data_IF_557024431010
#
_entry.id   IF_557024431010
#
_cell.length_a   1.000
_cell.length_b   1.000
_cell.length_c   1.000
_cell.angle_alpha   90.00
_cell.angle_beta   90.00
_cell.angle_gamma   90.00
#
_symmetry.space_group_name_H-M   'P 1'
#
loop_
_entity.id
_entity.type
_entity.pdbx_description
1 polymer ?
#
# COMPACT_ATOMS: atom_id res chain seq x y z
N UNK A 1 -9.04 -25.54 5.55
CA UNK A 1 -7.91 -24.99 4.64
C UNK A 1 -7.83 -26.55 3.79
N UNK A 2 -6.73 -26.74 3.39
CA UNK A 2 -5.50 -27.41 2.76
C UNK A 2 -4.66 -27.87 3.58
N UNK A 3 -5.21 -29.52 4.70
CA UNK A 3 -4.63 -29.95 5.78
C UNK A 3 -3.04 -30.11 5.32
N UNK A 4 -3.03 -30.52 4.35
CA UNK A 4 -1.61 -30.69 3.76
C UNK A 4 -0.65 -29.67 3.38
N UNK A 5 -1.62 -28.48 2.74
CA UNK A 5 -0.66 -27.26 3.23
C UNK A 5 -0.07 -27.07 4.73
N UNK A 6 -1.03 -27.17 5.55
CA UNK A 6 -0.56 -26.99 7.13
C UNK A 6 0.03 -27.71 7.69
N UNK A 7 0.17 -28.97 7.14
CA UNK A 7 1.39 -29.65 7.81
C UNK A 7 2.34 -30.05 7.26
N UNK A 8 2.91 -29.52 5.85
CA UNK A 8 4.14 -29.00 5.82
C UNK A 8 4.55 -27.53 5.80
N UNK A 9 3.88 -26.33 5.92
CA UNK A 9 4.19 -25.53 6.99
C UNK A 9 4.40 -25.46 8.27
N UNK A 10 4.00 -26.36 9.24
CA UNK A 10 4.26 -27.11 10.62
C UNK A 10 5.61 -27.80 10.48
N UNK A 11 5.81 -28.56 9.53
CA UNK A 11 7.29 -28.80 9.31
C UNK A 11 8.43 -28.09 8.83
N UNK A 12 8.14 -26.73 8.51
CA UNK A 12 9.17 -25.81 8.06
C UNK A 12 9.68 -25.37 9.26
N UNK A 13 11.13 -25.67 9.23
CA UNK A 13 12.71 -25.07 10.28
C UNK A 13 12.63 -23.84 10.01
N UNK A 14 12.94 -23.46 11.21
CA UNK A 14 12.45 -21.80 11.20
C UNK A 14 14.18 -21.83 12.11
N UNK A 15 15.35 -20.61 11.68
CA UNK A 15 16.18 -20.90 12.44
C UNK A 15 17.23 -18.78 12.19
N UNK A 16 17.57 -18.84 13.43
CA UNK A 16 18.51 -17.48 13.32
C UNK A 16 20.14 -17.96 13.32
N UNK A 17 20.59 -17.01 12.41
CA UNK A 17 22.23 -17.36 13.18
C UNK A 17 22.83 -15.90 13.25
N UNK A 18 23.79 -15.79 14.59
CA UNK A 18 24.19 -14.83 15.17
C UNK A 18 25.57 -14.81 14.34
N UNK A 19 25.91 -13.40 14.49
CA UNK A 19 27.22 -13.47 13.54
C UNK A 19 27.65 -14.16 12.59
N UNK A 20 26.81 -14.12 11.71
CA UNK A 20 26.88 -15.11 10.39
C UNK A 20 27.90 -14.77 9.56
N UNK A 21 28.89 -15.58 9.46
CA UNK A 21 30.19 -15.31 8.30
C UNK A 21 29.34 -15.70 7.07
N UNK A 22 29.67 -14.85 6.08
CA UNK A 22 29.25 -15.78 4.93
C UNK A 22 30.20 -15.45 3.27
N UNK A 23 31.42 -14.49 3.73
CA UNK A 23 32.58 -14.88 2.95
C UNK A 23 33.19 -15.52 3.03
N UNK A 24 33.98 -16.60 1.70
CA UNK A 24 34.66 -17.02 2.02
C UNK A 24 36.04 -16.74 2.05
N UNK A 25 36.35 -15.70 1.69
CA UNK A 25 37.82 -14.86 1.01
C UNK A 25 37.63 -13.84 2.29
N UNK A 26 36.75 -13.08 2.88
CA UNK A 26 36.99 -12.45 3.69
C UNK A 26 36.31 -12.80 5.12
N UNK A 27 36.73 -13.95 5.89
CA UNK A 27 36.18 -14.59 6.29
C UNK A 27 35.99 -13.79 8.11
N UNK A 28 36.49 -13.09 8.95
CA UNK A 28 36.08 -12.02 9.52
C UNK A 28 34.98 -11.09 9.19
N UNK A 29 34.49 -11.18 7.69
CA UNK A 29 32.96 -10.37 7.58
C UNK A 29 31.83 -10.93 8.35
N UNK A 30 31.62 -10.82 8.87
CA UNK A 30 29.78 -10.98 9.41
C UNK A 30 28.78 -10.52 9.61
N UNK A 31 27.50 -10.80 9.58
CA UNK A 31 26.51 -10.06 9.70
C UNK A 31 25.61 -9.96 10.64
N UNK A 32 25.20 -9.50 11.67
CA UNK A 32 24.74 -9.65 13.50
C UNK A 32 23.64 -10.85 13.59
N UNK A 33 22.48 -10.65 12.16
CA UNK A 33 22.13 -11.82 12.40
C UNK A 33 21.76 -12.38 11.02
N UNK A 34 20.95 -13.70 10.64
CA UNK A 34 20.49 -14.49 9.79
C UNK A 34 19.12 -15.07 9.78
N UNK A 35 18.51 -14.74 8.78
CA UNK A 35 17.32 -15.64 8.87
C UNK A 35 16.93 -16.72 8.08
N UNK A 36 16.55 -17.90 8.21
CA UNK A 36 16.72 -19.02 7.53
C UNK A 36 15.44 -19.94 7.89
N UNK A 37 14.81 -20.25 6.68
CA UNK A 37 13.79 -21.23 6.29
C UNK A 37 13.68 -22.40 5.62
N UNK A 38 14.02 -23.99 6.64
CA UNK A 38 14.70 -24.77 5.87
C UNK A 38 16.33 -25.30 5.71
N UNK A 39 17.12 -23.94 5.96
CA UNK A 39 18.52 -23.55 5.75
C UNK A 39 18.48 -22.57 4.09
N UNK A 40 17.44 -21.83 3.79
CA UNK A 40 17.25 -21.17 2.96
C UNK A 40 17.49 -19.81 3.46
N UNK A 41 18.34 -18.98 3.34
CA UNK A 41 18.16 -17.02 3.54
C UNK A 41 17.63 -16.66 3.38
N UNK A 42 16.55 -16.08 3.86
CA UNK A 42 15.28 -15.26 4.11
C UNK A 42 15.52 -13.74 4.02
N UNK A 43 16.45 -13.15 5.50
CA UNK A 43 16.60 -12.18 5.56
C UNK A 43 17.76 -12.25 6.28
N UNK A 44 18.43 -10.33 6.24
CA UNK A 44 19.85 -10.35 6.81
C UNK A 44 19.50 -8.87 7.79
N UNK A 45 20.29 -9.21 8.70
CA UNK A 45 20.14 -7.75 9.70
C UNK A 45 21.65 -7.20 9.87
N UNK A 46 21.52 -6.01 10.14
CA UNK A 46 22.45 -5.14 11.03
C UNK A 46 21.84 -4.42 11.54
N UNK A 47 22.72 -4.51 13.06
CA UNK A 47 21.46 -4.08 14.27
C UNK A 47 22.71 -2.97 15.02
N UNK A 48 21.98 -2.01 15.16
CA UNK A 48 22.57 -0.29 15.83
C UNK A 48 22.20 -0.27 17.01
N UNK A 49 23.05 0.50 17.99
CA UNK A 49 22.47 1.18 19.37
C UNK A 49 22.65 2.23 19.54
N UNK A 50 21.93 3.07 20.31
CA UNK A 50 22.46 4.49 20.81
C UNK A 50 23.31 4.69 21.61
N UNK A 51 23.95 3.54 22.31
CA UNK A 51 24.58 3.34 23.63
C UNK A 51 25.66 3.82 22.92
N UNK A 52 25.75 2.95 21.70
CA UNK A 52 27.63 3.07 21.19
C UNK A 52 27.39 4.54 19.81
N UNK A 53 26.80 5.53 19.65
CA UNK A 53 25.74 6.61 19.07
C UNK A 53 26.21 6.27 18.01
N UNK A 54 25.71 4.82 17.43
CA UNK A 54 25.20 4.58 15.94
C UNK A 54 23.75 4.59 15.69
N UNK A 55 23.08 4.48 14.67
CA UNK A 55 22.04 4.68 14.58
C UNK A 55 21.72 3.95 13.14
N UNK A 56 20.56 3.71 12.73
CA UNK A 56 19.78 3.10 11.55
C UNK A 56 20.63 3.64 10.11
N UNK A 57 21.20 4.72 10.25
CA UNK A 57 21.98 5.53 8.91
C UNK A 57 23.65 4.59 9.02
N UNK A 58 24.02 4.40 10.22
CA UNK A 58 25.14 3.75 10.34
C UNK A 58 24.96 2.05 9.58
N UNK A 59 23.91 1.26 9.99
CA UNK A 59 24.08 0.18 9.71
C UNK A 59 23.51 0.48 8.23
N UNK A 60 22.77 0.85 7.32
CA UNK A 60 22.47 1.18 5.62
C UNK A 60 24.31 1.68 5.65
N UNK A 61 24.77 2.32 5.74
CA UNK A 61 26.64 2.89 5.41
C UNK A 61 26.85 1.47 5.49
N UNK A 62 26.96 0.01 6.35
CA UNK A 62 27.78 -0.84 6.57
C UNK A 62 27.00 -2.05 5.18
N UNK A 63 25.94 -2.23 5.42
CA UNK A 63 25.66 -2.47 3.88
C UNK A 63 26.16 -1.99 2.84
N UNK A 64 26.22 -0.62 2.52
CA UNK A 64 26.89 -0.11 1.52
C UNK A 64 27.96 -0.33 0.81
N UNK A 65 28.94 -0.27 1.83
CA UNK A 65 30.32 -0.72 2.19
C UNK A 65 30.94 -1.80 2.23
N UNK A 66 30.34 -2.42 3.32
CA UNK A 66 30.96 -3.73 3.63
C UNK A 66 30.33 -4.79 2.98
N UNK A 67 29.13 -5.24 2.47
CA UNK A 67 28.14 -5.77 1.83
C UNK A 67 28.44 -6.35 0.28
N UNK A 68 29.63 -6.59 0.00
CA UNK A 68 30.06 -6.63 -1.58
C UNK A 68 28.68 -8.08 -2.26
N UNK A 69 27.82 -7.09 -3.08
CA UNK A 69 26.86 -7.91 -3.72
C UNK A 69 27.23 -8.78 -4.53
N UNK A 70 27.99 -9.13 -4.82
CA UNK A 70 29.03 -10.39 -5.52
C UNK A 70 28.81 -11.51 -4.51
N UNK A 71 28.90 -11.22 -3.68
CA UNK A 71 28.75 -13.03 -2.30
C UNK A 71 27.79 -13.51 -2.77
N UNK A 72 28.02 -14.73 -2.80
CA UNK A 72 26.70 -15.38 -3.00
C UNK A 72 25.08 -15.43 -2.10
N UNK A 73 25.36 -14.61 -0.37
CA UNK A 73 24.57 -14.18 0.23
C UNK A 73 23.19 -12.96 -0.17
N UNK A 74 24.38 -12.54 -0.94
CA UNK A 74 23.83 -11.08 -1.52
C UNK A 74 22.91 -11.19 -2.77
N UNK A 75 23.50 -11.70 -3.92
CA UNK A 75 22.83 -12.12 -5.04
C UNK A 75 21.25 -11.94 -5.10
N UNK A 76 21.03 -11.29 -6.33
CA UNK A 76 19.78 -10.83 -6.25
C UNK A 76 18.63 -12.22 -6.22
N UNK A 77 17.99 -11.74 -5.69
CA UNK A 77 16.77 -13.28 -5.18
C UNK A 77 17.00 -14.27 -4.32
N UNK A 78 18.59 -14.04 -3.59
CA UNK A 78 18.83 -14.99 -2.68
C UNK A 78 18.35 -15.00 -1.34
N UNK A 79 18.63 -13.75 -0.78
CA UNK A 79 17.82 -12.90 0.54
C UNK A 79 16.45 -11.80 -0.10
N UNK A 80 15.40 -12.42 0.57
CA UNK A 80 14.32 -11.71 0.25
C UNK A 80 14.61 -10.28 0.52
N UNK A 81 14.97 -9.93 1.77
CA UNK A 81 15.03 -8.35 2.20
C UNK A 81 16.11 -8.32 3.13
N UNK A 82 16.92 -7.30 3.49
CA UNK A 82 17.89 -7.09 4.47
C UNK A 82 17.25 -5.60 5.36
N UNK A 83 17.64 -6.11 6.18
CA UNK A 83 16.93 -4.88 7.60
C UNK A 83 18.40 -4.27 8.37
N UNK A 84 18.30 -2.91 7.97
CA UNK A 84 18.64 -1.89 8.83
C UNK A 84 18.39 -1.11 10.05
N UNK A 85 18.59 -1.48 11.34
CA UNK A 85 17.54 -0.77 11.92
C UNK A 85 18.82 -0.56 13.44
N UNK A 86 17.63 0.08 14.16
CA UNK A 86 18.11 0.86 15.59
C UNK A 86 17.16 0.40 16.78
N UNK A 87 16.84 1.10 17.54
CA UNK A 87 15.76 0.79 18.63
C UNK A 87 14.96 1.87 18.46
N UNK A 88 14.77 2.51 17.41
CA UNK A 88 14.17 3.43 16.76
C UNK A 88 13.46 3.23 15.53
N UNK A 89 13.85 2.90 14.71
CA UNK A 89 13.52 3.04 13.16
C UNK A 89 14.17 1.55 12.32
N UNK A 90 13.47 1.22 11.73
CA UNK A 90 13.38 -0.12 10.69
C UNK A 90 13.90 0.43 9.13
N UNK A 91 14.47 -0.01 8.59
CA UNK A 91 14.84 0.11 7.30
C UNK A 91 15.38 -1.17 6.62
N UNK A 92 14.64 -1.33 5.14
CA UNK A 92 15.10 -2.84 4.44
C UNK A 92 15.31 -2.01 3.02
N UNK A 93 16.22 -2.99 2.28
CA UNK A 93 16.60 -3.11 1.26
C UNK A 93 16.34 -4.56 0.25
N UNK A 94 15.40 -4.96 -1.03
CA UNK A 94 15.53 -6.09 -1.27
C UNK A 94 16.59 -6.33 -2.43
N UNK A 95 17.34 -5.79 -2.72
CA UNK A 95 18.33 -5.98 -3.22
C UNK A 95 20.40 -5.12 -3.51
N UNK A 96 20.79 -5.56 -2.73
CA UNK A 96 22.09 -4.61 -2.51
C UNK A 96 23.07 -4.22 -3.68
N UNK A 97 23.27 -3.39 -3.96
CA UNK A 97 23.80 -2.79 -5.14
C UNK A 97 25.04 -1.76 -4.58
N UNK A 98 25.45 -2.21 -3.41
CA UNK A 98 27.12 -1.45 -2.84
C UNK A 98 26.48 0.20 -2.48
N UNK A 99 27.38 0.93 -2.65
CA UNK A 99 26.17 2.50 -2.86
C UNK A 99 25.63 2.75 -3.29
N UNK A 100 25.13 1.95 -3.89
CA UNK A 100 23.49 2.40 -5.37
C UNK A 100 21.87 1.35 -4.23
N UNK A 101 22.57 0.94 -3.05
CA UNK A 101 21.55 -0.03 -2.38
C UNK A 101 20.59 1.24 -1.38
N UNK A 102 19.58 1.28 -2.24
CA UNK A 102 18.15 1.85 -1.50
C UNK A 102 17.86 0.89 -0.49
N UNK A 103 17.44 1.89 0.24
CA UNK A 103 16.80 1.25 1.84
C UNK A 103 15.78 2.38 2.17
N UNK A 104 14.94 1.55 2.45
CA UNK A 104 13.44 2.03 2.23
C UNK A 104 13.46 2.01 3.83
N UNK A 105 12.34 3.36 4.58
CA UNK A 105 11.81 2.69 5.99
C UNK A 105 10.91 1.81 5.95
N UNK A 106 10.62 1.11 6.87
CA UNK A 106 9.78 0.20 7.43
C UNK A 106 9.27 0.45 8.56
N UNK A 107 8.85 1.66 8.76
CA UNK A 107 8.18 2.18 9.89
C UNK A 107 6.36 2.18 10.30
N UNK A 108 6.10 2.73 11.24
CA UNK A 108 4.63 2.50 11.41
C UNK A 108 4.00 3.70 11.36
N UNK A 109 5.14 4.97 11.58
CA UNK A 109 4.45 6.32 11.19
C UNK A 109 3.70 6.69 12.89
N UNK A 110 4.18 7.86 12.91
CA UNK A 110 3.64 8.82 14.51
C UNK A 110 3.42 9.78 14.10
N UNK A 111 2.17 10.32 14.62
CA UNK A 111 1.30 11.61 14.89
C UNK A 111 1.67 12.27 13.71
N UNK A 112 0.64 11.77 12.35
CA UNK A 112 0.29 11.83 10.83
C UNK A 112 2.48 11.99 10.41
N UNK A 113 3.25 11.70 10.54
CA UNK A 113 4.79 11.84 9.89
C UNK A 113 5.41 10.51 10.22
N UNK A 114 6.84 10.59 9.89
CA UNK A 114 7.86 9.29 9.95
C UNK A 114 8.24 8.81 11.49
N UNK A 115 8.72 7.47 11.30
CA UNK A 115 9.41 6.58 12.31
C UNK A 115 7.53 6.32 13.49
N UNK A 116 8.12 5.90 14.65
CA UNK A 116 7.27 4.70 15.34
C UNK A 116 6.82 5.09 16.06
N UNK A 117 6.23 5.26 17.05
CA UNK A 117 5.46 5.34 18.08
C UNK A 117 6.21 5.06 19.38
N UNK A 118 5.98 5.64 20.36
CA UNK A 118 6.37 5.35 21.53
C UNK A 118 6.08 4.12 21.90
N UNK A 119 6.62 3.09 22.65
CA UNK A 119 6.38 1.75 23.48
C UNK A 119 6.88 1.83 24.79
N UNK A 120 5.99 2.00 25.65
CA UNK A 120 6.07 1.98 26.82
C UNK A 120 6.59 0.42 27.25
N UNK A 121 6.58 -0.51 26.93
CA UNK A 121 7.11 -1.74 26.77
C UNK A 121 8.47 -2.37 26.55
N UNK A 122 9.27 -1.49 25.80
CA UNK A 122 10.29 -1.89 24.71
C UNK A 122 10.62 -0.99 24.19
N UNK A 123 10.97 -1.27 22.87
CA UNK A 123 11.84 -0.47 21.85
C UNK A 123 10.54 -0.33 21.17
N UNK A 124 10.96 1.27 20.22
CA UNK A 124 9.66 1.58 19.27
C UNK A 124 9.73 0.46 17.78
N UNK A 125 11.05 -0.45 17.71
CA UNK A 125 11.20 -1.84 16.99
C UNK A 125 10.53 -3.08 17.08
N UNK A 126 9.96 -2.86 18.13
CA UNK A 126 9.49 -4.42 18.97
C UNK A 126 8.65 -4.87 18.33
N UNK A 127 7.74 -4.01 17.13
CA UNK A 127 6.78 -4.41 15.86
C UNK A 127 7.18 -5.31 14.73
N UNK A 128 8.49 -4.99 14.71
CA UNK A 128 9.16 -6.06 13.57
C UNK A 128 9.78 -7.23 14.11
N UNK A 129 10.14 -7.77 15.36
CA UNK A 129 10.32 -8.74 15.80
C UNK A 129 8.71 -9.76 16.37
N UNK A 130 8.22 -8.95 17.35
CA UNK A 130 6.82 -9.82 17.67
C UNK A 130 5.81 -9.81 16.40
N UNK A 131 5.54 -8.89 15.66
CA UNK A 131 4.39 -9.12 14.75
C UNK A 131 5.03 -9.62 13.03
N UNK A 132 5.81 -8.96 12.87
CA UNK A 132 6.06 -9.15 11.63
C UNK A 132 7.03 -10.60 11.39
N UNK A 133 8.14 -10.42 12.23
CA UNK A 133 8.68 -11.82 12.09
C UNK A 133 8.54 -12.89 12.61
N UNK A 134 6.89 -12.96 13.03
CA UNK A 134 6.70 -14.46 13.53
C UNK A 134 6.74 -15.33 12.63
N UNK A 135 6.39 -16.57 13.01
CA UNK A 135 6.54 -17.09 11.96
C UNK A 135 5.53 -17.46 10.57
N UNK A 136 4.03 -16.94 11.46
CA UNK A 136 3.42 -16.88 10.56
C UNK A 136 3.21 -15.32 9.90
N UNK A 137 3.58 -13.95 10.19
CA UNK A 137 3.98 -12.91 9.97
C UNK A 137 5.05 -12.94 8.92
N UNK A 138 5.92 -13.79 8.94
CA UNK A 138 7.02 -13.68 7.94
C UNK A 138 6.66 -15.00 6.42
N UNK A 139 6.03 -15.80 7.16
CA UNK A 139 5.25 -16.67 5.73
C UNK A 139 3.92 -16.11 5.67
N UNK A 140 3.51 -15.21 5.83
CA UNK A 140 2.35 -14.16 4.95
C UNK A 140 2.87 -13.36 3.97
N UNK A 141 4.60 -12.53 4.66
CA UNK A 141 4.86 -12.34 3.63
C UNK A 141 5.22 -12.65 2.57
N UNK A 142 6.04 -13.30 2.97
CA UNK A 142 6.27 -14.60 1.29
C UNK A 142 5.54 -14.96 0.35
N UNK A 143 4.39 -15.55 1.54
CA UNK A 143 3.02 -15.75 0.62
C UNK A 143 2.37 -15.15 -0.48
N UNK A 144 2.26 -13.66 0.83
CA UNK A 144 1.09 -13.07 -0.12
C UNK A 144 1.40 -11.64 -0.53
N UNK A 145 2.60 -11.22 -0.61
CA UNK A 145 3.40 -9.76 -0.72
C UNK A 145 4.66 -10.22 -1.43
N UNK A 146 5.66 -10.49 -1.14
CA UNK A 146 6.99 -10.47 -1.61
C UNK A 146 7.07 -11.35 -2.88
N UNK A 147 7.58 -11.08 -3.80
CA UNK A 147 7.49 -11.16 -5.73
C UNK A 147 8.80 -10.21 -6.34
N UNK A 148 9.25 -11.35 -7.50
CA UNK A 148 9.71 -10.83 -8.18
C UNK A 148 8.83 -10.57 -9.23
N UNK A 149 9.14 -9.29 -10.21
CA UNK A 149 8.00 -8.86 -10.87
C UNK A 149 9.53 -8.05 -12.24
N UNK A 150 9.10 -8.72 -13.15
CA UNK A 150 9.67 -8.41 -14.71
C UNK A 150 8.94 -6.83 -15.27
N UNK A 151 9.56 -5.82 -14.86
CA UNK A 151 8.90 -4.71 -15.96
C UNK A 151 10.43 -4.73 -17.15
N UNK A 152 9.28 -4.33 -18.20
CA UNK A 152 9.91 -3.76 -19.76
C UNK A 152 9.95 -2.59 -19.49
N UNK A 153 11.54 -1.88 -20.06
CA UNK A 153 11.59 -0.66 -20.12
C UNK A 153 10.74 -0.29 -21.65
N UNK A 154 10.13 1.00 -21.55
CA UNK A 154 8.84 0.78 -23.39
C UNK A 154 10.05 1.18 -23.78
N UNK A 155 11.22 2.03 -23.34
CA UNK A 155 12.29 2.98 -24.20
C UNK A 155 13.45 1.97 -24.97
N UNK A 156 13.88 1.27 -24.42
CA UNK A 156 14.98 0.18 -24.73
C UNK A 156 14.64 -1.38 -24.75
N UNK A 157 13.22 -1.54 -24.31
CA UNK A 157 12.77 -2.94 -24.77
C UNK A 157 13.18 -3.79 -23.77
N UNK A 158 14.16 -3.68 -22.68
CA UNK A 158 15.37 -4.09 -21.78
C UNK A 158 14.55 -4.60 -20.48
N UNK A 159 14.19 -6.03 -19.96
CA UNK A 159 13.80 -6.32 -19.04
C UNK A 159 14.35 -6.14 -18.10
N UNK A 160 13.77 -5.71 -16.58
CA UNK A 160 14.10 -5.64 -15.31
C UNK A 160 13.38 -6.01 -14.26
N UNK A 161 14.24 -7.28 -13.38
CA UNK A 161 13.48 -8.08 -12.87
C UNK A 161 13.91 -7.02 -11.85
N UNK A 162 13.38 -7.35 -10.63
CA UNK A 162 12.25 -6.10 -9.48
C UNK A 162 11.89 -7.13 -8.39
N UNK A 163 12.90 -7.01 -7.14
CA UNK A 163 12.00 -7.77 -5.70
C UNK A 163 11.54 -6.90 -5.32
N UNK A 164 10.36 -6.78 -4.63
CA UNK A 164 9.04 -6.27 -4.31
C UNK A 164 9.42 -6.79 -2.84
N UNK A 165 9.39 -5.96 -1.39
CA UNK A 165 8.61 -6.42 -0.22
C UNK A 165 7.81 -4.89 0.12
N UNK A 166 6.68 -5.73 1.15
CA UNK A 166 5.74 -4.14 1.08
C UNK A 166 6.31 -3.77 2.05
N UNK A 167 6.02 -2.22 1.90
CA UNK A 167 6.57 -0.91 2.72
C UNK A 167 5.21 -1.43 3.66
N UNK A 168 5.80 -0.67 4.98
CA UNK A 168 5.13 -0.77 6.59
C UNK A 168 3.23 -0.82 6.32
N UNK A 169 3.00 0.16 5.77
CA UNK A 169 1.41 1.23 5.39
C UNK A 169 0.93 0.18 4.94
N UNK A 170 1.55 -0.28 3.76
CA UNK A 170 1.20 -1.24 2.74
C UNK A 170 0.48 -2.50 3.51
N UNK A 171 1.43 -3.39 4.45
CA UNK A 171 1.23 -4.66 4.62
C UNK A 171 -0.18 -4.06 5.74
N UNK A 172 0.75 -3.02 6.83
CA UNK A 172 -0.70 -2.78 8.01
C UNK A 172 -1.54 -2.60 7.45
N UNK A 173 -2.35 -1.77 6.59
CA UNK A 173 -3.65 -1.56 5.35
C UNK A 173 -4.57 -2.98 5.28
N UNK A 174 -3.84 -3.80 4.82
CA UNK A 174 -4.51 -5.28 3.70
C UNK A 174 -4.48 -6.01 5.24
N UNK A 175 -3.23 -5.99 6.20
CA UNK A 175 -3.89 -6.84 7.13
C UNK A 175 -5.32 -6.85 7.86
N UNK A 176 -5.17 -5.38 8.41
CA UNK A 176 -6.35 -4.54 8.96
C UNK A 176 -7.78 -4.94 8.31
N UNK A 177 -7.46 -4.77 7.07
CA UNK A 177 -8.95 -5.03 6.12
C UNK A 177 -9.32 -6.36 6.02
N UNK A 178 -8.51 -7.41 5.99
CA UNK A 178 -8.80 -8.90 6.06
C UNK A 178 -8.96 -9.15 7.42
N UNK A 179 -8.65 -8.91 8.39
CA UNK A 179 -8.60 -8.98 10.08
C UNK A 179 -10.30 -8.57 9.87
N UNK A 180 -10.66 -7.53 9.71
CA UNK A 180 -11.95 -6.69 9.78
C UNK A 180 -13.28 -7.37 8.89
N UNK A 181 -12.72 -7.56 7.53
CA UNK A 181 -13.67 -8.17 7.02
C UNK A 181 -13.65 -9.80 7.28
N UNK A 182 -13.30 -10.36 7.69
CA UNK A 182 -12.99 -11.76 8.75
C UNK A 182 -13.78 -12.18 9.83
N UNK A 183 -13.90 -10.71 10.34
CA UNK A 183 -14.31 -10.82 11.96
C UNK A 183 -16.21 -10.41 11.56
N UNK A 184 -16.53 -9.32 10.47
CA UNK A 184 -17.63 -8.70 10.60
C UNK A 184 -18.74 -9.52 8.97
N UNK A 185 -17.81 -10.03 7.94
CA UNK A 185 -18.42 -10.17 6.93
C UNK A 185 -18.77 -9.19 5.76
N UNK A 186 -19.62 -9.59 4.81
CA UNK A 186 -20.18 -8.31 3.91
C UNK A 186 -20.49 -6.94 4.90
N UNK A 187 -20.67 -6.20 3.62
CA UNK A 187 -21.88 -4.98 4.33
C UNK A 187 -20.79 -3.73 4.82
N UNK A 188 -19.67 -3.92 5.25
CA UNK A 188 -18.76 -2.88 5.90
C UNK A 188 -18.21 -1.47 3.94
N UNK A 189 -18.10 -0.76 5.11
CA UNK A 189 -17.61 0.21 4.46
C UNK A 189 -16.06 0.74 4.91
N UNK A 190 -15.18 0.78 4.21
CA UNK A 190 -13.41 1.20 4.36
C UNK A 190 -13.08 2.12 3.80
N UNK A 191 -12.80 3.36 4.70
CA UNK A 191 -12.41 4.63 3.44
C UNK A 191 -10.60 4.15 4.32
N UNK A 192 -9.63 3.83 2.98
CA UNK A 192 -8.44 3.82 3.26
C UNK A 192 -7.97 5.59 2.31
N UNK A 193 -7.20 6.31 3.39
CA UNK A 193 -6.42 7.51 3.04
C UNK A 193 -5.03 7.17 3.42
N UNK A 194 -4.71 7.15 1.68
CA UNK A 194 -3.13 6.70 1.14
C UNK A 194 -2.38 7.74 0.45
N UNK A 195 -2.04 8.72 0.71
CA UNK A 195 -1.27 9.57 -0.15
C UNK A 195 -0.70 9.17 -1.90
N UNK A 196 -0.85 10.02 -2.63
CA UNK A 196 -0.58 9.89 -4.41
C UNK A 196 0.93 9.49 -3.91
N UNK A 197 1.03 8.40 -4.60
CA UNK A 197 2.96 7.66 -4.73
C UNK A 197 3.26 6.41 -3.83
N UNK A 198 2.29 6.21 -2.45
CA UNK A 198 2.26 5.86 -1.77
C UNK A 198 2.02 3.94 -2.05
N UNK A 199 1.97 3.60 -3.05
CA UNK A 199 2.07 2.54 -3.92
C UNK A 199 0.78 1.57 -3.72
N UNK A 200 -0.43 2.67 -3.55
CA UNK A 200 -1.55 2.00 -3.44
C UNK A 200 -2.39 1.06 -4.65
N UNK A 201 -1.71 0.96 -5.24
CA UNK A 201 -1.93 -0.15 -6.62
C UNK A 201 -1.74 -1.57 -5.89
N UNK A 202 -0.51 -1.61 -5.17
CA UNK A 202 0.21 -2.94 -4.66
C UNK A 202 -1.07 -3.26 -3.64
N UNK A 203 -1.30 -2.18 -3.11
CA UNK A 203 -2.21 -2.79 -1.57
C UNK A 203 -3.33 -2.84 -1.81
N UNK A 204 -4.22 -2.55 -3.41
CA UNK A 204 -5.27 -2.85 -3.81
C UNK A 204 -4.56 -4.37 -4.24
N UNK A 205 -4.11 -4.60 -5.18
CA UNK A 205 -3.73 -6.07 -5.48
C UNK A 205 -3.80 -7.35 -4.62
N UNK A 206 -3.12 -6.51 -3.26
CA UNK A 206 -3.07 -8.09 -2.24
C UNK A 206 -3.92 -8.22 -1.76
N UNK A 207 -4.41 -7.24 -1.50
CA UNK A 207 -6.23 -6.77 -0.65
C UNK A 207 -7.04 -8.02 -1.91
N UNK A 208 -7.50 -7.58 -3.02
CA UNK A 208 -8.33 -8.11 -4.14
C UNK A 208 -7.92 -9.81 -3.91
N UNK A 209 -6.56 -10.09 -3.89
CA UNK A 209 -5.87 -11.87 -4.34
C UNK A 209 -6.32 -12.36 -2.84
N UNK A 210 -6.34 -12.05 -1.76
CA UNK A 210 -6.23 -12.42 -0.55
C UNK A 210 -7.84 -12.23 0.22
N UNK A 211 -9.09 -11.34 -0.63
CA UNK A 211 -9.90 -11.31 -0.44
C UNK A 211 -10.85 -12.82 -0.89
N UNK A 212 -10.25 -13.18 -1.85
CA UNK A 212 -10.82 -14.48 -2.70
C UNK A 212 -10.63 -15.92 -1.97
N UNK A 213 -9.50 -16.38 -1.01
CA UNK A 213 -9.24 -17.19 0.05
C UNK A 213 -9.24 -16.56 1.36
N UNK A 214 -10.55 -15.61 1.86
CA UNK A 214 -11.04 -15.04 2.76
C UNK A 214 -12.11 -15.68 3.15
N UNK A 215 -11.96 -16.40 4.67
CA UNK A 215 -12.91 -17.58 5.07
C UNK A 215 -13.40 -17.37 6.53
N UNK A 216 -14.73 -17.20 6.76
CA UNK A 216 -15.37 -17.33 7.87
C UNK A 216 -16.27 -18.76 8.03
N UNK A 217 -16.26 -19.24 9.18
CA UNK A 217 -16.83 -20.50 9.92
C UNK A 217 -16.64 -21.46 8.51
N UNK A 218 -15.50 -21.53 7.62
CA UNK A 218 -15.35 -22.50 6.69
C UNK A 218 -15.95 -22.37 5.03
N UNK A 219 -16.67 -21.27 5.38
CA UNK A 219 -17.86 -20.27 4.07
C UNK A 219 -16.47 -19.40 3.65
N UNK A 220 -16.72 -19.16 2.30
CA UNK A 220 -15.84 -17.62 1.96
C UNK A 220 -16.69 -16.45 2.66
N UNK A 221 -15.41 -15.57 2.36
CA UNK A 221 -16.56 -14.55 2.90
C UNK A 221 -17.17 -13.05 1.70
N UNK A 222 -16.55 -13.38 0.25
CA UNK A 222 -17.05 -12.99 -0.60
C UNK A 222 -16.83 -14.07 -1.80
N UNK A 223 -18.00 -13.61 -2.67
CA UNK A 223 -18.01 -14.82 -3.65
C UNK A 223 -17.28 -14.20 -4.92
N UNK A 224 -17.64 -13.20 -5.13
CA UNK A 224 -16.45 -12.23 -6.18
C UNK A 224 -15.74 -11.03 -5.88
N UNK A 225 -14.84 -10.44 -6.11
CA UNK A 225 -13.96 -9.20 -6.13
C UNK A 225 -14.16 -8.35 -7.48
N UNK A 226 -14.89 -7.56 -6.95
CA UNK A 226 -14.52 -6.09 -8.23
C UNK A 226 -14.05 -5.43 -7.93
N UNK A 227 -12.73 -5.08 -8.54
CA UNK A 227 -11.77 -4.19 -8.56
C UNK A 227 -12.33 -2.45 -9.68
N UNK A 228 -12.45 -1.27 -8.86
CA UNK A 228 -12.94 -0.57 -9.54
C UNK A 228 -11.85 0.54 -10.06
N UNK A 229 -11.44 1.24 -10.88
CA UNK A 229 -10.44 1.87 -11.40
C UNK A 229 -10.70 2.99 -12.36
N UNK A 230 -9.66 4.03 -12.34
CA UNK A 230 -9.79 5.14 -14.24
C UNK A 230 -9.66 3.90 -15.19
N UNK A 231 -10.12 4.31 -16.34
CA UNK A 231 -9.45 3.53 -17.61
C UNK A 231 -8.37 4.23 -17.87
N UNK A 232 -7.36 4.75 -18.02
CA UNK A 232 -6.08 5.55 -17.97
C UNK A 232 -5.01 4.87 -16.87
N UNK A 233 -5.54 4.99 -15.54
CA UNK A 233 -4.70 3.73 -14.56
C UNK A 233 -5.78 1.95 -14.76
N UNK A 234 -6.17 2.10 -15.17
CA UNK A 234 -5.82 0.69 -15.30
C UNK A 234 -4.71 -0.29 -15.72
N UNK A 235 -4.48 -0.71 -14.45
CA UNK A 235 -2.98 -0.73 -13.77
C UNK A 235 -2.39 -1.73 -14.42
N UNK A 236 -1.85 -2.29 -15.12
CA UNK A 236 -0.93 -3.31 -15.92
C UNK A 236 -0.36 -3.99 -14.95
N UNK A 237 -0.11 -2.93 -13.69
CA UNK A 237 0.57 -3.73 -12.25
C UNK A 237 -0.29 -4.28 -11.73
N UNK A 238 -1.94 -4.00 -11.27
CA UNK A 238 -2.64 -4.50 -10.76
C UNK A 238 -2.88 -5.96 -11.70
N UNK A 239 -3.37 -5.91 -12.62
CA UNK A 239 -3.32 -7.01 -13.53
C UNK A 239 -2.44 -8.17 -13.21
N UNK A 240 -1.06 -7.72 -13.58
CA UNK A 240 0.45 -8.85 -13.66
C UNK A 240 0.22 -9.57 -11.70
N UNK A 241 0.05 -8.29 -10.77
CA UNK A 241 0.48 -8.65 -9.63
C UNK A 241 -0.74 -9.72 -9.02
N UNK A 242 -2.11 -9.69 -9.44
CA UNK A 242 -3.51 -10.22 -9.17
C UNK A 242 -3.01 -11.72 -10.40
N UNK A 243 -2.71 -11.67 -11.74
CA UNK A 243 -1.98 -12.92 -12.33
C UNK A 243 -1.19 -13.91 -11.41
N UNK A 244 0.03 -12.88 -10.89
CA UNK A 244 0.86 -13.81 -11.01
C UNK A 244 -0.23 -14.67 -9.53
N UNK A 245 -0.26 -13.81 -8.40
CA UNK A 245 -0.45 -14.39 -7.17
C UNK A 245 -1.95 -15.31 -7.55
N UNK A 246 -2.44 -15.11 -8.85
CA UNK A 246 -3.79 -15.94 -9.31
C UNK A 246 -3.24 -17.61 -9.76
N UNK A 247 -2.11 -18.50 -9.72
CA UNK A 247 -1.29 -19.37 -9.92
C UNK A 247 -2.52 -20.73 -9.96
N UNK A 248 -3.59 -20.70 -8.96
CA UNK A 248 -4.68 -21.46 -9.00
C UNK A 248 -6.10 -20.74 -9.38
N UNK A 249 -6.60 -20.79 -10.48
CA UNK A 249 -7.89 -21.54 -10.63
C UNK A 249 -8.89 -20.06 -10.39
N UNK A 250 -8.83 -18.89 -10.29
CA UNK A 250 -9.21 -17.49 -10.30
C UNK A 250 -9.67 -16.92 -11.65
N UNK A 251 -10.47 -17.89 -12.12
CA UNK A 251 -11.35 -17.22 -13.76
C UNK A 251 -11.40 -15.34 -13.28
N UNK A 252 -10.41 -14.85 -14.46
CA UNK A 252 -10.16 -13.65 -13.89
C UNK A 252 -11.24 -13.05 -15.19
N UNK A 253 -12.00 -12.41 -15.51
CA UNK A 253 -12.95 -11.52 -15.97
C UNK A 253 -12.95 -9.90 -16.06
N UNK A 254 -12.23 -9.62 -17.45
CA UNK A 254 -12.13 -8.03 -17.83
C UNK A 254 -13.46 -8.02 -18.57
N UNK A 255 -14.19 -6.48 -17.88
CA UNK A 255 -15.36 -6.38 -18.09
C UNK A 255 -15.62 -5.16 -19.58
N UNK A 256 -15.24 -5.28 -20.72
CA UNK A 256 -15.17 -4.33 -21.34
C UNK A 256 -16.44 -3.63 -22.00
N UNK A 257 -17.57 -4.28 -21.72
CA UNK A 257 -18.92 -3.76 -22.43
C UNK A 257 -19.80 -4.18 -20.90
N UNK A 258 -21.08 -3.36 -20.88
CA UNK A 258 -21.81 -3.55 -19.40
C UNK A 258 -22.13 -4.75 -19.81
N UNK A 259 -22.96 -5.75 -20.69
CA UNK A 259 -23.01 -6.87 -20.73
C UNK A 259 -22.35 -8.17 -20.23
N UNK A 260 -20.92 -7.60 -20.24
CA UNK A 260 -19.90 -8.54 -19.74
C UNK A 260 -19.69 -8.81 -18.28
N UNK A 261 -19.87 -7.40 -17.61
CA UNK A 261 -20.22 -7.66 -16.06
C UNK A 261 -21.26 -8.43 -15.63
N UNK A 262 -22.44 -8.71 -16.22
CA UNK A 262 -23.42 -9.67 -15.60
C UNK A 262 -23.10 -11.08 -16.00
N UNK A 263 -22.25 -11.10 -17.19
CA UNK A 263 -21.96 -12.53 -17.45
C UNK A 263 -20.87 -12.27 -16.83
N UNK A 264 -19.95 -12.20 -16.01
CA UNK A 264 -18.97 -12.57 -15.70
C UNK A 264 -19.27 -13.26 -14.08
N UNK A 265 -20.38 -11.87 -13.26
CA UNK A 265 -21.31 -12.38 -12.15
C UNK A 265 -21.45 -13.91 -12.21
N UNK A 266 -22.66 -14.09 -12.94
CA UNK A 266 -23.10 -15.10 -13.51
C UNK A 266 -22.80 -16.47 -13.29
N UNK A 267 -21.60 -16.23 -14.50
CA UNK A 267 -20.25 -17.34 -14.37
C UNK A 267 -19.38 -17.55 -13.18
N UNK A 268 -19.38 -16.68 -11.81
CA UNK A 268 -18.99 -16.72 -10.86
C UNK A 268 -17.02 -16.64 -11.08
N UNK A 269 -17.09 -15.43 -11.86
CA UNK A 269 -15.65 -15.02 -11.63
C UNK A 269 -15.02 -14.44 -10.77
N UNK A 270 -14.20 -15.00 -9.91
CA UNK A 270 -14.03 -14.68 -8.38
C UNK A 270 -13.06 -12.95 -8.78
N UNK A 271 -12.81 -12.64 -9.62
CA UNK A 271 -12.20 -11.76 -9.49
C UNK A 271 -12.40 -11.16 -10.94
N UNK A 272 -13.36 -9.63 -10.87
CA UNK A 272 -13.20 -8.40 -12.23
C UNK A 272 -13.07 -7.44 -11.60
N UNK A 273 -12.30 -6.61 -12.87
CA UNK A 273 -11.79 -5.60 -13.07
C UNK A 273 -12.86 -4.83 -13.84
N UNK A 274 -12.78 -3.84 -13.58
CA UNK A 274 -13.87 -2.62 -14.18
C UNK A 274 -13.68 -1.04 -14.02
N UNK A 275 -14.12 -0.33 -14.78
CA UNK A 275 -13.85 1.16 -14.65
C UNK A 275 -14.88 2.04 -13.76
N UNK A 276 -14.75 2.96 -13.23
CA UNK A 276 -15.24 4.01 -12.22
C UNK A 276 -16.31 4.57 -12.91
N UNK A 277 -16.48 4.14 -14.34
CA UNK A 277 -17.57 4.79 -14.99
C UNK A 277 -18.62 3.36 -15.25
N UNK A 278 -18.26 2.54 -14.76
CA UNK A 278 -19.29 1.78 -14.49
C UNK A 278 -20.32 1.14 -13.37
N UNK A 279 -19.57 2.06 -12.37
CA UNK A 279 -19.70 1.98 -10.94
C UNK A 279 -21.29 1.87 -10.71
N UNK A 280 -22.62 2.52 -11.06
CA UNK A 280 -23.54 2.68 -10.94
C UNK A 280 -24.21 1.39 -11.57
N UNK A 281 -23.62 0.62 -12.94
CA UNK A 281 -24.43 -0.38 -13.32
C UNK A 281 -23.83 -1.89 -12.39
N UNK A 282 -22.74 -1.55 -11.65
CA UNK A 282 -22.14 -2.84 -10.99
C UNK A 282 -23.00 -2.81 -9.83
N UNK A 283 -23.75 -1.84 -9.46
CA UNK A 283 -24.32 -1.92 -8.27
C UNK A 283 -26.06 -1.89 -8.56
N UNK A 284 -26.01 -2.08 -9.72
CA UNK A 284 -27.26 -2.62 -10.42
C UNK A 284 -27.48 -4.02 -11.06
N UNK A 285 -26.53 -4.32 -10.76
CA UNK A 285 -26.11 -5.77 -11.41
C UNK A 285 -26.44 -6.52 -9.88
N UNK A 286 -25.12 -6.29 -9.24
CA UNK A 286 -25.34 -6.55 -7.26
C UNK A 286 -26.78 -7.08 -6.73
N UNK A 287 -27.54 -5.73 -7.30
CA UNK A 287 -29.04 -5.51 -6.29
C UNK A 287 -29.43 -6.31 -6.79
N UNK A 288 -29.36 -6.66 -8.42
CA UNK A 288 -30.78 -7.50 -9.07
C UNK A 288 -30.24 -8.83 -9.05
N UNK A 289 -29.12 -9.32 -8.01
CA UNK A 289 -28.20 -10.34 -8.26
C UNK A 289 -29.64 -11.48 -7.53
N UNK A 290 -30.51 -12.68 -7.86
CA UNK A 290 -31.31 -13.29 -7.65
C UNK A 290 -30.17 -14.21 -6.33
N UNK A 291 -29.10 -14.42 -6.35
CA UNK A 291 -28.50 -16.13 -5.41
C UNK A 291 -27.68 -15.16 -4.24
N UNK A 292 -28.21 -14.05 -3.81
CA UNK A 292 -27.74 -13.47 -2.59
C UNK A 292 -26.15 -13.34 -2.41
N UNK A 293 -25.49 -13.17 -3.74
CA UNK A 293 -23.35 -13.40 -3.32
C UNK A 293 -23.22 -12.01 -2.79
N UNK A 294 -22.19 -12.61 -1.89
CA UNK A 294 -21.82 -11.84 -1.39
C UNK A 294 -20.25 -11.10 -2.44
N UNK A 295 -20.56 -9.66 -1.95
CA UNK A 295 -19.24 -9.40 -2.91
C UNK A 295 -18.15 -8.20 -2.14
N UNK A 296 -16.80 -7.83 -2.89
CA UNK A 296 -16.40 -6.57 -2.42
C UNK A 296 -16.01 -6.40 -3.39
N UNK A 297 -16.42 -4.66 -2.79
CA UNK A 297 -15.43 -3.82 -4.26
C UNK A 297 -14.71 -3.08 -3.48
N UNK A 298 -13.61 -2.77 -4.64
CA UNK A 298 -12.28 -1.94 -4.30
C UNK A 298 -12.04 -1.16 -5.32
N UNK A 299 -12.09 0.19 -4.89
CA UNK A 299 -12.02 1.66 -5.38
C UNK A 299 -11.27 2.09 -5.33
N UNK A 300 -10.44 2.16 -6.19
CA UNK A 300 -9.62 3.46 -6.46
C UNK A 300 -9.72 4.35 -6.40
N UNK A 301 -8.95 5.70 -6.13
CA UNK A 301 -9.38 6.87 -6.19
C UNK A 301 -10.73 7.54 -6.09
N UNK A 302 -11.34 7.00 -5.19
CA UNK A 302 -12.80 7.58 -4.55
C UNK A 302 -12.43 8.91 -3.88
N UNK A 303 -12.44 10.20 -5.06
CA UNK A 303 -12.88 10.77 -5.05
C UNK A 303 -13.85 11.18 -5.89
N UNK A 304 -14.62 12.07 -4.91
CA UNK A 304 -16.05 12.35 -6.40
C UNK A 304 -15.42 13.78 -6.53
N UNK A 305 -15.67 14.26 -8.11
CA UNK A 305 -15.17 14.75 -9.47
C UNK A 305 -14.88 16.00 -8.27
N UNK A 306 -13.81 16.83 -8.97
CA UNK A 306 -13.33 18.20 -8.78
C UNK A 306 -14.70 19.11 -8.72
N UNK A 307 -16.04 19.00 -8.60
CA UNK A 307 -17.11 19.99 -8.66
C UNK A 307 -16.78 20.61 -7.08
N UNK A 308 -15.70 21.92 -7.16
CA UNK A 308 -15.66 23.26 -6.48
C UNK A 308 -16.64 24.34 -7.06
N UNK A 309 -17.81 24.45 -6.47
CA UNK A 309 -18.44 25.82 -7.01
C UNK A 309 -17.61 26.63 -6.56
N UNK A 310 -16.69 27.12 -7.27
CA UNK A 310 -16.38 28.67 -7.64
C UNK A 310 -16.75 29.31 -8.57
N UNK A 311 -17.88 30.09 -7.79
CA UNK A 311 -18.53 31.60 -8.35
C UNK A 311 -18.10 31.67 -9.97
N UNK A 312 -20.04 31.83 -10.62
CA UNK A 312 -20.23 32.39 -11.53
C UNK A 312 -20.27 32.21 -13.56
N UNK A 313 -21.10 31.87 -13.45
CA UNK A 313 -21.25 31.73 -15.32
C UNK A 313 -20.38 31.49 -16.54
N UNK A 314 -18.93 31.39 -15.92
CA UNK A 314 -17.79 31.07 -16.82
C UNK A 314 -17.28 29.84 -16.81
N UNK A 315 -18.13 28.98 -15.95
CA UNK A 315 -17.53 27.21 -15.64
C UNK A 315 -18.65 26.28 -17.08
N UNK A 316 -19.57 26.75 -17.30
CA UNK A 316 -20.17 26.07 -18.20
C UNK A 316 -19.61 25.56 -19.47
N UNK A 317 -18.88 26.08 -20.12
CA UNK A 317 -17.82 25.68 -21.24
C UNK A 317 -16.62 24.83 -20.98
N UNK A 318 -16.50 24.63 -19.49
CA UNK A 318 -14.62 23.90 -19.16
C UNK A 318 -15.56 22.71 -18.31
N UNK A 319 -16.96 22.05 -18.25
CA UNK A 319 -17.43 21.02 -17.49
C UNK A 319 -16.48 20.59 -18.46
N UNK A 320 -15.69 19.11 -17.80
CA UNK A 320 -15.63 18.05 -17.66
C UNK A 320 -16.22 16.74 -18.33
N UNK A 321 -16.30 16.34 -19.09
CA UNK A 321 -17.27 14.93 -18.86
C UNK A 321 -17.48 13.74 -17.72
N UNK A 322 -15.81 13.77 -17.29
CA UNK A 322 -15.57 13.44 -16.02
C UNK A 322 -16.36 13.78 -15.13
N UNK A 323 -16.42 15.07 -14.63
CA UNK A 323 -17.10 15.44 -13.93
C UNK A 323 -18.81 15.42 -13.42
N UNK A 324 -19.09 15.42 -14.85
CA UNK A 324 -20.57 14.71 -14.88
C UNK A 324 -21.13 13.32 -14.57
N UNK A 325 -20.11 12.76 -15.02
CA UNK A 325 -20.00 10.93 -14.64
C UNK A 325 -19.90 10.65 -13.08
N UNK A 326 -19.26 11.46 -12.73
CA UNK A 326 -18.98 11.92 -11.43
C UNK A 326 -20.31 12.10 -10.68
N UNK A 327 -20.64 13.38 -10.66
CA UNK A 327 -22.05 13.95 -10.12
C UNK A 327 -23.16 12.78 -10.75
N UNK A 328 -23.21 12.36 -11.58
CA UNK A 328 -24.52 11.15 -11.62
C UNK A 328 -23.78 9.96 -10.86
N UNK A 329 -22.52 9.21 -10.65
CA UNK A 329 -22.19 8.43 -9.77
C UNK A 329 -22.86 9.21 -8.26
N UNK A 330 -22.42 10.07 -7.92
CA UNK A 330 -22.73 10.77 -6.65
C UNK A 330 -24.10 10.64 -6.21
N UNK A 331 -25.22 10.94 -6.89
CA UNK A 331 -26.33 10.36 -7.02
C UNK A 331 -27.08 9.22 -7.39
N UNK A 332 -26.32 8.28 -7.65
CA UNK A 332 -27.20 6.88 -7.82
C UNK A 332 -26.45 6.16 -6.66
N UNK A 333 -25.67 6.39 -6.41
CA UNK A 333 -24.71 6.08 -4.37
C UNK A 333 -25.67 6.49 -3.93
N UNK A 334 -26.37 8.07 -3.76
CA UNK A 334 -27.43 8.44 -3.09
C UNK A 334 -28.45 8.05 -2.66
N UNK A 335 -29.09 7.55 -3.79
CA UNK A 335 -30.09 7.19 -4.43
C UNK A 335 -30.37 5.92 -4.24
N UNK A 336 -29.75 4.60 -4.29
CA UNK A 336 -29.68 3.38 -3.73
C UNK A 336 -28.63 2.95 -2.45
N UNK A 337 -29.84 2.96 -1.25
CA UNK A 337 -29.00 2.03 -0.07
C UNK A 337 -27.97 1.11 -1.09
N UNK A 338 -26.40 1.66 0.02
CA UNK A 338 -25.15 0.39 -0.27
C UNK A 338 -25.85 -0.40 0.25
N UNK A 339 -25.35 -1.37 -0.62
CA UNK A 339 -25.60 -3.29 -0.84
C UNK A 339 -25.51 -3.63 0.47
N UNK A 340 -26.28 -4.70 1.24
CA UNK A 340 -25.75 -5.11 2.36
C UNK A 340 -24.96 -6.41 2.22
N UNK A 341 -25.01 -6.91 1.32
CA UNK A 341 -24.30 -8.08 0.56
C UNK A 341 -23.14 -7.55 0.01
N UNK A 342 -22.45 -6.22 -0.03
CA UNK A 342 -21.70 -5.80 -0.50
C UNK A 342 -20.87 -5.04 0.75
N UNK A 343 -19.55 -5.50 0.40
CA UNK A 343 -18.67 -4.27 1.31
C UNK A 343 -17.52 -3.29 0.49
N UNK A 344 -17.62 -2.34 0.92
CA UNK A 344 -16.57 -1.07 -0.10
C UNK A 344 -15.38 -0.71 0.48
N UNK A 345 -14.10 -1.04 -0.55
CA UNK A 345 -12.91 -0.31 -0.09
C UNK A 345 -12.74 0.42 -0.38
N UNK A 346 -12.46 1.80 -0.24
CA UNK A 346 -12.15 3.03 -1.12
C UNK A 346 -11.45 3.44 -1.12
N UNK A 347 -9.99 3.32 -1.53
CA UNK A 347 -8.73 3.74 -1.54
C UNK A 347 -8.87 5.69 -2.18
N UNK A 348 -8.30 6.51 -1.55
CA UNK A 348 -8.19 8.11 -1.99
C UNK A 348 -6.67 8.77 -1.10
N UNK A 349 -6.76 9.64 -2.08
CA UNK A 349 -5.44 10.11 -1.47
C UNK A 349 -5.84 11.37 -0.44
N UNK A 350 -7.05 12.01 -1.51
CA UNK A 350 -7.66 13.37 -0.76
C UNK A 350 -9.28 13.30 -0.69
N UNK A 351 -9.51 12.12 0.31
CA UNK A 351 -10.99 12.01 0.65
C UNK A 351 -12.08 13.38 0.83
N UNK A 352 -12.96 13.94 -0.19
CA UNK A 352 -13.85 15.13 0.06
C UNK A 352 -14.31 14.91 1.48
N UNK A 353 -15.59 15.55 1.87
CA UNK A 353 -16.00 15.56 3.10
C UNK A 353 -17.26 14.49 3.07
N UNK A 354 -18.17 14.54 1.77
CA UNK A 354 -18.91 13.48 1.54
C UNK A 354 -18.39 12.31 1.23
N UNK A 355 -17.49 11.88 0.71
CA UNK A 355 -16.58 10.49 0.86
C UNK A 355 -16.06 9.93 2.45
N UNK A 356 -16.06 11.10 3.04
CA UNK A 356 -15.92 10.42 4.48
C UNK A 356 -16.87 10.22 5.34
N UNK A 357 -18.10 10.69 4.74
CA UNK A 357 -19.39 10.50 5.87
C UNK A 357 -20.17 8.92 4.80
N UNK A 358 -19.78 8.78 3.60
CA UNK A 358 -20.16 7.28 3.34
C UNK A 358 -19.37 6.05 3.81
N UNK A 359 -17.61 6.25 3.60
CA UNK A 359 -16.70 5.23 3.80
C UNK A 359 -16.51 5.37 5.32
N UNK A 360 -16.45 6.48 5.75
CA UNK A 360 -15.41 6.65 6.78
C UNK A 360 -16.15 6.19 8.22
N UNK A 361 -15.55 5.83 9.21
CA UNK A 361 -15.55 5.63 10.86
C UNK A 361 -16.33 6.95 11.55
N UNK A 362 -17.88 6.76 11.80
CA UNK A 362 -18.43 7.45 12.54
C UNK A 362 -18.36 7.74 13.58
N UNK A 363 -17.64 8.77 14.19
CA UNK A 363 -16.89 9.18 15.79
C UNK A 363 -17.57 10.34 16.06
N UNK A 364 -18.77 10.13 16.81
CA UNK A 364 -18.90 11.42 17.89
C UNK A 364 -18.38 11.95 18.77
N UNK A 365 -18.32 13.50 18.36
CA UNK A 365 -17.67 14.28 19.39
C UNK A 365 -18.23 14.88 20.51
N UNK A 366 -17.55 15.31 21.41
CA UNK A 366 -18.16 16.16 22.38
C UNK A 366 -18.83 17.06 22.32
N UNK A 367 -19.09 17.81 21.59
CA UNK A 367 -20.09 18.90 20.72
C UNK A 367 -21.15 18.64 20.58
N UNK A 368 -21.39 16.84 20.17
CA UNK A 368 -22.63 16.55 19.21
C UNK A 368 -22.61 16.14 18.18
N UNK A 369 -21.13 16.57 17.17
CA UNK A 369 -21.02 16.34 15.99
C UNK A 369 -20.27 14.88 15.93
N UNK A 370 -20.76 14.49 14.53
CA UNK A 370 -19.87 13.19 14.10
C UNK A 370 -18.65 13.03 13.03
N UNK A 371 -17.75 13.13 13.65
CA UNK A 371 -16.45 13.32 12.37
C UNK A 371 -16.02 11.77 11.86
N UNK A 372 -16.11 12.17 10.78
CA UNK A 372 -15.76 10.28 9.86
C UNK A 372 -14.37 10.42 9.82
N UNK A 373 -13.50 9.41 10.16
CA UNK A 373 -12.24 9.02 10.17
C UNK A 373 -11.93 7.86 9.15
N UNK A 374 -10.98 8.39 8.63
CA UNK A 374 -10.70 6.68 7.37
C UNK A 374 -10.24 5.68 8.67
N UNK A 375 -10.56 4.40 7.80
CA UNK A 375 -10.42 3.01 8.40
C UNK A 375 -8.82 2.99 8.42
N UNK A 376 -7.76 3.44 7.63
CA UNK A 376 -6.50 3.42 7.73
C UNK A 376 -5.92 4.99 6.60
N UNK A 377 -4.57 5.15 7.57
CA UNK A 377 -4.12 6.22 7.30
C UNK A 377 -2.90 6.70 6.69
N UNK A 378 -2.42 6.90 5.31
CA UNK A 378 -0.82 7.53 5.17
C UNK A 378 -1.00 8.56 4.36
N UNK A 379 -0.38 9.32 4.79
CA UNK A 379 -0.46 11.11 4.96
C UNK A 379 0.51 11.49 4.00
N UNK A 380 0.29 12.43 3.34
CA UNK A 380 1.65 13.30 3.06
C UNK A 380 2.53 13.63 3.62
N UNK A 381 2.30 14.06 4.66
CA UNK A 381 3.42 14.73 5.35
C UNK A 381 4.39 13.20 5.92
N UNK A 382 3.98 12.34 6.30
CA UNK A 382 4.41 11.18 6.47
C UNK A 382 5.48 10.49 5.34
N UNK A 383 4.63 10.09 3.81
CA UNK A 383 5.05 10.39 2.55
C UNK A 383 6.36 11.00 2.29
N UNK A 384 6.66 12.27 2.55
CA UNK A 384 7.48 13.32 2.19
C UNK A 384 8.72 13.20 3.37
N UNK A 385 8.57 13.12 4.87
CA UNK A 385 9.28 12.47 5.79
C UNK A 385 10.32 11.31 5.31
N UNK A 386 9.50 10.52 5.22
CA UNK A 386 9.84 8.95 4.37
C UNK A 386 10.97 9.20 3.10
N UNK A 387 10.82 9.98 2.27
CA UNK A 387 11.18 10.15 0.75
C UNK A 387 10.44 9.71 0.30
N UNK A 388 8.77 9.34 0.04
CA UNK A 388 8.67 8.76 -1.00
C UNK A 388 7.93 9.72 -2.19
N UNK A 389 8.00 11.21 -1.51
CA UNK A 389 7.38 12.05 -2.93
C UNK A 389 7.99 12.89 -2.36
N UNK A 390 8.47 14.29 -2.97
CA UNK A 390 9.09 15.46 -3.11
C UNK A 390 8.28 16.33 -2.45
N UNK A 391 8.80 17.65 -1.24
CA UNK A 391 8.18 18.24 -0.60
C UNK A 391 8.42 19.05 -2.01
N UNK A 392 6.53 19.68 -2.72
CA UNK A 392 6.88 20.66 -3.53
C UNK A 392 6.68 22.26 -2.89
N UNK A 393 6.52 22.27 -1.72
CA UNK A 393 6.55 23.30 -1.04
C UNK A 393 7.65 23.79 -0.29
N UNK A 394 8.35 22.99 0.38
CA UNK A 394 9.75 23.16 0.86
C UNK A 394 10.62 24.46 -0.28
N UNK A 395 10.48 24.63 -1.15
CA UNK A 395 11.16 25.74 -1.93
C UNK A 395 10.53 26.57 -2.57
N UNK A 396 9.18 26.96 -1.95
CA UNK A 396 8.09 27.59 -2.53
C UNK A 396 8.26 28.90 -1.83
N UNK A 397 8.37 29.96 -2.80
CA UNK A 397 8.38 31.07 -2.19
C UNK A 397 7.51 31.95 -3.10
N UNK A 398 6.30 32.35 -2.04
CA UNK A 398 5.30 33.52 -3.10
C UNK A 398 5.95 34.60 -3.31
N UNK A 399 5.58 35.07 -4.21
CA UNK A 399 5.89 36.18 -5.18
C UNK A 399 5.94 37.50 -4.12
N UNK A 400 4.92 37.85 -2.74
CA UNK A 400 5.22 39.00 -2.19
C UNK A 400 6.09 38.57 -1.51
N UNK A 401 6.68 37.49 -0.56
CA UNK A 401 7.54 37.41 -0.06
C UNK A 401 8.92 37.45 -0.79
N UNK A 402 9.00 36.86 -2.00
CA UNK A 402 10.29 37.52 -3.18
C UNK A 402 10.21 38.77 -3.40
N UNK A 403 9.31 39.55 -3.84
CA UNK A 403 9.60 41.18 -3.70
C UNK A 403 9.81 41.64 -2.84
N UNK A 404 9.49 41.64 -1.36
CA UNK A 404 9.65 41.74 -0.16
C UNK A 404 11.41 41.22 0.46
N UNK A 405 11.75 40.09 -0.92
CA UNK A 405 13.30 39.94 -0.27
C UNK A 405 13.99 40.61 -1.11
N UNK A 406 13.87 40.75 -2.15
CA UNK A 406 14.21 41.76 -3.36
C UNK A 406 14.56 43.44 -2.91
N UNK A 407 13.38 43.70 -2.21
CA UNK A 407 13.76 44.81 -1.78
C UNK A 407 13.99 45.55 -0.75
N UNK A 408 14.54 44.45 -0.17
CA UNK A 408 15.82 44.48 1.52
C UNK A 408 17.44 44.10 0.94
N UNK A 409 17.62 43.97 -0.53
CA UNK A 409 18.83 43.55 -1.01
C UNK A 409 19.36 45.37 -0.86
N UNK A 410 20.74 45.74 -0.20
CA UNK A 410 21.31 46.91 -0.44
C UNK A 410 21.54 47.21 -1.58
N UNK A 411 21.41 46.70 -2.75
CA UNK A 411 21.73 47.59 -3.81
C UNK A 411 20.40 47.65 -5.05
N UNK A 412 19.28 47.43 -4.84
CA UNK A 412 18.04 48.01 -5.33
C UNK A 412 17.58 49.33 -5.34
N UNK A 413 18.13 50.09 -6.78
CA UNK A 413 17.80 51.47 -7.25
C UNK A 413 16.38 51.99 -6.89
N UNK A 414 15.65 51.21 -6.39
CA UNK A 414 14.28 51.63 -6.03
C UNK A 414 13.35 51.54 -4.61
N UNK A 415 15.36 51.63 -3.90
CA UNK A 415 14.92 51.28 -2.61
C UNK A 415 14.47 52.95 -1.89
N UNK A 416 14.69 54.11 -3.15
CA UNK A 416 14.62 55.73 -2.14
C UNK A 416 13.50 56.59 -3.03
N UNK A 417 12.31 55.98 -2.96
CA UNK A 417 11.22 57.17 -3.18
C UNK A 417 10.14 56.49 -1.98
N UNK A 418 9.73 57.62 -1.55
CA UNK A 418 9.19 58.00 0.00
C UNK A 418 7.56 57.26 -0.02
#
# INVERSE_FOLDING_TARGET
GNAKAAERYAANRFSVTRQLRYSRDETQRALDLGLFINGLPVATFELKNSLTKQTVADAVEQYQRDRDPRERLFEFGRCVVHFALDEHEVRFCTHLKGKGSWFLPFNQGWNDGAGNPPNPNGLKTDYLWRRILSRAGLTDILENYAQVVETRDERTGRKKALQIWPRFHQLDVVRRLLADARTHGAGRRYLIQHSAGSGKSNSIAWLAHQLIGLKKDDAPVFDSIIVVTDRKILDQQIKDTIKQFAQVGATIGHALHSGDLRRFIAEGKKIIISTVQKFPFILDEIGAEPRGRRFALIIDEAHSSQGGKASGAMNEALADPEDEINDVLERRMQARKMLANASYFAFTATPKHKTREIFGEAEPQADGTVKHRPFHSYTMKQAIQERFILDVLAHYTPVESYYKLVKKVEGDPEFDTK
#
